data_IF_889437554874
#
_entry.id   IF_889437554874
#
_cell.length_a   1.000
_cell.length_b   1.000
_cell.length_c   1.000
_cell.angle_alpha   90.00
_cell.angle_beta   90.00
_cell.angle_gamma   90.00
#
_symmetry.space_group_name_H-M   'P 1'
#
loop_
_entity.id
_entity.type
_entity.pdbx_description
1 polymer ?
#
# COMPACT_ATOMS: atom_id res chain seq x y z
N UNK A 1 -8.81 0.49 -25.58
CA UNK A 1 -7.98 -0.31 -24.12
C UNK A 1 -6.83 -0.62 -24.68
N UNK A 2 -6.70 -1.59 -25.57
CA UNK A 2 -5.48 -1.67 -26.26
C UNK A 2 -3.97 -0.93 -26.17
N UNK A 3 -4.59 0.42 -26.87
CA UNK A 3 -3.87 1.59 -26.95
C UNK A 3 -2.82 2.22 -25.77
N UNK A 4 -3.92 2.17 -24.46
CA UNK A 4 -3.35 2.68 -23.29
C UNK A 4 -2.64 1.18 -22.98
N UNK A 5 -2.97 0.31 -22.95
CA UNK A 5 -1.75 -1.38 -21.94
C UNK A 5 -0.70 -0.73 -23.38
N UNK A 6 -0.33 -0.74 -24.11
CA UNK A 6 0.82 -0.93 -25.10
C UNK A 6 1.64 0.26 -24.65
N UNK A 7 1.23 1.61 -24.30
CA UNK A 7 1.55 2.67 -23.42
C UNK A 7 1.61 2.58 -22.33
N UNK A 8 1.87 1.67 -21.52
CA UNK A 8 2.16 1.04 -20.49
C UNK A 8 3.84 0.64 -20.04
N UNK A 9 4.90 1.43 -19.07
CA UNK A 9 6.19 1.33 -18.76
C UNK A 9 6.13 0.81 -17.53
N UNK A 10 5.20 0.99 -16.66
CA UNK A 10 5.65 0.54 -15.17
C UNK A 10 3.99 -0.08 -14.43
N UNK A 11 4.20 -1.24 -14.48
CA UNK A 11 3.29 -1.93 -13.35
C UNK A 11 3.22 -1.74 -12.21
N UNK A 12 2.55 -1.06 -11.61
CA UNK A 12 2.17 -1.45 -9.60
C UNK A 12 1.45 -2.37 -9.48
N UNK A 13 1.93 -3.59 -8.77
CA UNK A 13 1.28 -4.57 -8.32
C UNK A 13 0.90 -4.73 -6.84
N UNK A 14 -0.70 -4.60 -6.55
CA UNK A 14 -0.85 -5.43 -5.14
C UNK A 14 -0.25 -6.68 -4.91
N UNK A 15 -0.11 -6.93 -3.46
CA UNK A 15 0.21 -7.97 -3.33
C UNK A 15 -0.79 -8.96 -2.81
N UNK A 16 -1.48 -9.16 -1.72
CA UNK A 16 -2.26 -10.59 -1.16
C UNK A 16 -3.45 -10.53 -1.77
N UNK A 17 -4.09 -11.59 -2.52
CA UNK A 17 -5.05 -11.12 -3.59
C UNK A 17 -4.54 -10.87 -5.09
N UNK A 18 -3.63 -10.64 -5.09
CA UNK A 18 -2.77 -10.61 -6.67
C UNK A 18 -1.79 -11.50 -7.33
N UNK A 19 -0.42 -11.31 -6.24
CA UNK A 19 0.30 -12.25 -6.44
C UNK A 19 0.56 -13.18 -5.69
N UNK A 20 -0.35 -13.76 -4.44
CA UNK A 20 -0.08 -14.98 -3.66
C UNK A 20 -1.24 -14.35 -2.62
N UNK A 21 -1.89 -15.74 -2.44
CA UNK A 21 -2.81 -15.37 -0.98
C UNK A 21 -2.47 -16.11 0.23
N UNK A 22 -2.51 -15.33 1.10
CA UNK A 22 -1.00 -16.08 2.66
C UNK A 22 -0.13 -16.47 1.98
N UNK A 23 0.12 -17.30 2.60
CA UNK A 23 1.62 -18.27 1.99
C UNK A 23 1.87 -19.34 0.84
N UNK A 24 0.80 -18.84 -0.22
CA UNK A 24 0.51 -19.55 -1.05
C UNK A 24 0.54 -18.71 -2.73
N UNK A 25 1.81 -18.48 -3.54
CA UNK A 25 2.20 -18.07 -4.56
C UNK A 25 1.20 -18.57 -5.56
N UNK A 26 0.57 -17.28 -6.42
CA UNK A 26 -0.22 -18.24 -7.65
C UNK A 26 0.83 -18.14 -8.52
N UNK A 27 0.30 -19.44 -9.51
CA UNK A 27 1.23 -19.94 -10.62
C UNK A 27 1.67 -19.12 -11.37
N UNK A 28 0.81 -18.11 -11.98
CA UNK A 28 1.34 -17.03 -12.98
C UNK A 28 2.30 -16.09 -12.46
N UNK A 29 2.23 -15.51 -11.34
CA UNK A 29 3.23 -14.66 -11.11
C UNK A 29 4.74 -14.57 -11.34
N UNK A 30 5.14 -15.88 -10.94
CA UNK A 30 7.18 -15.68 -11.79
C UNK A 30 6.63 -15.02 -13.12
N UNK A 31 5.91 -16.09 -13.76
CA UNK A 31 5.74 -16.07 -15.06
C UNK A 31 5.54 -14.43 -15.94
N UNK A 32 4.89 -14.20 -15.28
CA UNK A 32 4.36 -12.61 -15.40
C UNK A 32 5.83 -11.64 -15.12
N UNK A 33 6.03 -11.50 -13.71
CA UNK A 33 6.78 -10.79 -13.77
C UNK A 33 8.61 -11.11 -14.61
N UNK A 34 8.80 -11.98 -15.03
CA UNK A 34 9.77 -12.59 -16.25
C UNK A 34 9.86 -11.90 -17.21
N UNK A 35 7.98 -11.99 -17.77
CA UNK A 35 7.96 -11.50 -18.75
C UNK A 35 7.79 -10.05 -19.05
N UNK A 36 7.16 -9.28 -18.14
CA UNK A 36 8.05 -8.28 -17.56
C UNK A 36 9.18 -7.44 -17.74
N UNK A 37 9.90 -7.79 -16.96
CA UNK A 37 11.44 -7.93 -17.19
C UNK A 37 11.94 -8.55 -18.36
N UNK A 38 11.49 -9.40 -19.53
CA UNK A 38 11.55 -9.40 -20.69
C UNK A 38 11.68 -8.43 -22.17
N UNK A 39 10.17 -7.54 -21.65
CA UNK A 39 9.57 -6.09 -22.35
C UNK A 39 10.17 -5.38 -21.71
N UNK A 40 11.15 -4.97 -20.98
CA UNK A 40 11.57 -4.02 -20.57
C UNK A 40 10.73 -2.71 -19.37
N UNK A 41 9.81 -3.57 -19.20
CA UNK A 41 8.10 -2.71 -18.28
C UNK A 41 9.03 -3.18 -16.78
N UNK A 42 9.05 -2.00 -16.20
CA UNK A 42 8.79 -2.08 -14.79
C UNK A 42 8.43 -2.45 -14.28
N UNK A 43 8.05 -3.11 -12.77
CA UNK A 43 6.82 -3.08 -11.73
C UNK A 43 7.65 -2.93 -10.29
N UNK A 44 6.58 -2.35 -9.37
CA UNK A 44 6.67 -2.66 -7.96
C UNK A 44 5.25 -2.84 -7.63
N UNK A 45 6.06 -3.54 -6.11
CA UNK A 45 5.09 -4.01 -5.28
C UNK A 45 4.49 -3.26 -4.79
N UNK A 46 2.89 -2.45 -4.19
CA UNK A 46 2.33 -1.60 -3.58
C UNK A 46 2.04 -1.93 -2.39
N UNK A 47 1.66 -1.95 -1.27
CA UNK A 47 0.71 -2.51 -0.40
C UNK A 47 0.53 -1.26 0.90
N UNK A 48 -0.96 -1.38 1.30
CA UNK A 48 -1.37 -0.77 2.59
C UNK A 48 -0.52 -1.01 3.59
N UNK A 49 -0.50 -2.38 3.61
CA UNK A 49 -0.15 -2.77 5.03
C UNK A 49 1.13 -2.52 5.68
N UNK A 50 0.83 -1.51 6.45
CA UNK A 50 2.15 -1.31 7.18
C UNK A 50 3.07 -1.81 8.54
N UNK A 51 2.01 -3.21 8.80
CA UNK A 51 2.72 -3.85 9.96
C UNK A 51 3.97 -4.45 9.84
N UNK A 52 4.17 -4.66 8.06
CA UNK A 52 5.52 -5.08 8.07
C UNK A 52 6.67 -3.89 7.56
N UNK A 53 8.21 -3.87 7.27
CA UNK A 53 9.24 -3.07 6.96
C UNK A 53 9.64 -4.20 5.41
N UNK A 54 9.77 -2.91 4.56
CA UNK A 54 10.03 -3.38 3.10
C UNK A 54 10.88 -4.81 3.49
N UNK A 55 12.25 -4.86 4.66
CA UNK A 55 12.61 -6.15 4.87
C UNK A 55 12.22 -7.20 4.99
N UNK A 56 11.15 -7.16 5.46
CA UNK A 56 10.58 -8.61 5.81
C UNK A 56 9.60 -8.60 5.12
N UNK A 57 8.93 -8.11 3.71
CA UNK A 57 8.38 -8.34 2.73
C UNK A 57 9.61 -8.77 1.33
N UNK A 58 10.60 -8.28 1.13
CA UNK A 58 11.84 -8.91 1.02
C UNK A 58 12.15 -10.98 0.95
N UNK A 59 12.28 -10.94 2.44
CA UNK A 59 12.40 -12.18 3.12
C UNK A 59 10.67 -12.81 2.89
N UNK A 60 9.39 -12.56 2.78
CA UNK A 60 8.73 -12.88 2.47
C UNK A 60 7.85 -13.70 1.36
N UNK A 61 8.90 -12.52 0.33
CA UNK A 61 8.84 -12.85 -1.05
C UNK A 61 9.61 -14.32 -1.36
N UNK A 62 11.13 -13.98 -0.86
CA UNK A 62 12.33 -15.16 -0.75
C UNK A 62 11.41 -16.19 -0.56
N UNK A 63 10.96 -16.63 0.49
CA UNK A 63 10.29 -17.79 1.14
C UNK A 63 9.06 -18.46 -0.26
N UNK A 64 8.97 -17.52 -0.84
CA UNK A 64 7.34 -17.92 -2.13
C UNK A 64 8.12 -18.03 -2.88
N UNK A 65 9.21 -17.75 -3.13
CA UNK A 65 10.12 -17.94 -4.25
C UNK A 65 10.37 -16.78 -5.15
N UNK A 66 9.87 -15.62 -5.09
CA UNK A 66 10.30 -14.46 -5.81
C UNK A 66 11.67 -13.65 -5.19
N UNK A 67 12.88 -13.53 -5.96
CA UNK A 67 13.94 -13.32 -5.25
C UNK A 67 13.30 -11.44 -6.19
N UNK A 68 13.14 -10.74 -4.59
CA UNK A 68 12.90 -9.32 -4.94
C UNK A 68 14.33 -8.11 -4.27
N UNK A 69 14.15 -7.25 -4.54
CA UNK A 69 14.91 -6.06 -4.06
C UNK A 69 14.16 -5.45 -3.26
N UNK A 70 14.49 -4.50 -2.26
CA UNK A 70 13.79 -3.44 -1.58
C UNK A 70 13.22 -2.33 -2.47
N UNK A 71 14.43 -1.73 -3.56
CA UNK A 71 13.78 -0.91 -4.41
C UNK A 71 12.60 -1.35 -5.44
N UNK A 72 11.98 -2.97 -5.72
CA UNK A 72 10.46 -2.90 -6.14
C UNK A 72 9.42 -3.34 -5.29
N UNK A 73 9.92 -2.56 -3.55
CA UNK A 73 8.34 -2.06 -3.15
C UNK A 73 8.21 -0.42 -2.90
N UNK A 74 7.26 -0.63 -3.03
CA UNK A 74 6.48 1.28 -2.73
C UNK A 74 5.55 1.04 -1.06
N UNK A 75 5.31 0.92 -0.01
CA UNK A 75 4.54 0.69 1.01
C UNK A 75 3.79 1.74 1.87
N UNK A 76 3.06 1.40 1.83
CA UNK A 76 2.03 3.07 2.41
C UNK A 76 2.94 3.68 3.48
N UNK A 77 4.09 2.62 4.20
CA UNK A 77 5.08 3.47 5.33
C UNK A 77 5.96 4.62 4.30
N UNK A 78 6.64 4.22 3.13
CA UNK A 78 7.13 5.01 2.34
C UNK A 78 6.12 5.70 1.34
N UNK A 79 5.02 6.30 1.70
CA UNK A 79 4.12 7.14 0.91
C UNK A 79 3.71 8.24 2.17
N UNK A 80 3.95 7.54 3.30
CA UNK A 80 3.63 8.21 4.62
C UNK A 80 5.11 9.22 4.94
N UNK A 81 6.22 8.83 5.03
CA UNK A 81 7.28 9.46 4.55
C UNK A 81 7.40 10.45 3.47
N UNK A 82 7.38 10.19 2.38
CA UNK A 82 6.99 11.25 1.45
C UNK A 82 6.47 12.28 1.67
N UNK A 83 5.12 12.02 1.86
CA UNK A 83 4.27 12.68 1.71
C UNK A 83 4.10 14.00 3.06
N UNK A 84 5.09 13.82 4.26
CA UNK A 84 4.91 14.54 5.30
C UNK A 84 6.56 15.02 5.34
N UNK A 85 7.61 14.23 4.35
CA UNK A 85 8.52 15.50 3.65
C UNK A 85 8.65 16.42 2.89
N UNK A 86 7.23 16.23 2.22
CA UNK A 86 7.09 17.14 0.69
C UNK A 86 5.92 18.07 1.21
N UNK A 87 5.60 18.31 2.39
CA UNK A 87 3.65 18.86 2.49
C UNK A 87 4.21 19.09 4.06
N UNK A 88 5.03 18.38 4.97
CA UNK A 88 5.24 19.02 6.33
C UNK A 88 7.21 19.10 6.69
N UNK A 89 7.95 19.90 6.22
CA UNK A 89 9.17 19.58 6.00
C UNK A 89 9.84 20.33 7.02
N UNK A 90 8.80 20.63 8.07
CA UNK A 90 9.10 21.29 9.16
C UNK A 90 8.93 19.84 10.85
N UNK A 91 8.43 19.15 10.13
CA UNK A 91 8.39 17.72 11.09
C UNK A 91 9.55 17.16 10.89
N UNK A 92 10.02 16.96 12.10
CA UNK A 92 11.14 16.16 12.82
C UNK A 92 10.75 15.02 13.54
N UNK A 93 10.34 14.84 14.69
CA UNK A 93 10.31 14.68 15.57
C UNK A 93 8.81 13.60 15.14
N UNK A 94 8.67 12.70 15.43
CA UNK A 94 7.52 11.19 15.20
C UNK A 94 6.56 10.20 16.76
N UNK A 95 5.90 10.43 17.33
CA UNK A 95 5.03 9.84 17.78
C UNK A 95 4.89 9.17 17.13
N UNK A 96 4.87 7.28 17.40
CA UNK A 96 4.41 6.13 16.16
C UNK A 96 3.86 4.97 16.77
N UNK A 97 2.34 5.36 16.38
CA UNK A 97 1.31 4.17 16.95
C UNK A 97 1.19 3.37 15.77
N UNK A 98 2.36 1.79 15.98
CA UNK A 98 2.35 1.15 14.77
C UNK A 98 3.37 0.10 15.19
N UNK A 99 4.03 -0.90 14.24
CA UNK A 99 4.80 -2.26 14.62
C UNK A 99 6.55 -1.33 14.80
N UNK A 100 6.98 -1.59 15.28
CA UNK A 100 8.07 -0.86 15.97
C UNK A 100 9.09 -1.70 14.52
N UNK A 101 8.87 -2.69 13.60
CA UNK A 101 9.60 -2.98 12.32
C UNK A 101 9.76 -2.42 11.35
N UNK A 102 8.82 -1.23 11.55
CA UNK A 102 8.64 0.31 10.56
C UNK A 102 9.53 1.13 11.25
N UNK A 103 10.01 1.48 12.37
CA UNK A 103 10.83 2.85 12.79
C UNK A 103 11.73 3.44 11.74
N UNK A 104 12.93 1.55 11.43
CA UNK A 104 13.95 2.14 11.13
C UNK A 104 13.82 2.88 9.50
N UNK A 105 12.55 2.16 9.05
CA UNK A 105 12.48 3.26 7.40
C UNK A 105 11.98 4.69 8.15
N UNK A 106 11.73 5.51 9.08
CA UNK A 106 11.29 6.67 9.60
C UNK A 106 12.84 7.22 9.38
N UNK A 107 13.18 6.72 10.16
CA UNK A 107 15.06 7.08 10.94
C UNK A 107 15.66 7.25 10.17
N UNK A 108 15.87 6.59 9.08
CA UNK A 108 16.66 6.33 7.76
C UNK A 108 16.10 7.44 7.21
N UNK A 109 14.55 8.20 6.86
CA UNK A 109 14.69 9.26 6.35
C UNK A 109 14.64 10.41 7.50
N UNK A 110 15.60 10.39 8.17
CA UNK A 110 15.89 11.41 8.89
C UNK A 110 15.12 12.30 9.90
N UNK A 111 13.60 11.31 9.92
CA UNK A 111 12.73 12.07 11.50
C UNK A 111 13.71 11.43 12.50
N UNK A 112 13.16 11.39 13.76
CA UNK A 112 13.57 11.05 14.87
C UNK A 112 12.50 10.36 15.49
N UNK A 113 12.52 9.19 16.08
CA UNK A 113 11.46 8.46 16.49
C UNK A 113 11.31 8.98 18.17
N UNK A 114 9.89 9.41 18.63
CA UNK A 114 10.05 10.01 20.12
C UNK A 114 8.77 9.59 20.70
N UNK A 115 8.70 9.26 22.32
CA UNK A 115 7.74 8.91 23.37
C UNK A 115 7.08 10.54 23.63
N UNK A 116 8.00 11.57 23.54
CA UNK A 116 7.67 12.74 23.81
C UNK A 116 7.82 14.03 22.83
N UNK A 117 6.69 15.12 23.28
CA UNK A 117 7.09 16.30 22.44
C UNK A 117 7.39 16.01 20.85
N UNK A 118 6.56 15.06 20.18
CA UNK A 118 6.77 15.04 19.01
C UNK A 118 5.94 16.06 18.05
N UNK A 119 6.52 16.29 17.13
CA UNK A 119 6.06 17.56 15.93
C UNK A 119 4.74 16.61 15.21
N UNK A 120 4.84 15.49 14.68
CA UNK A 120 3.80 14.68 13.94
C UNK A 120 3.19 13.68 14.76
N UNK A 121 1.99 12.60 14.74
CA UNK A 121 1.57 11.21 14.91
C UNK A 121 1.52 10.59 14.25
N UNK A 122 2.30 9.04 14.12
CA UNK A 122 1.49 8.42 13.21
C UNK A 122 1.06 7.06 13.50
N UNK A 123 -0.28 6.93 12.54
CA UNK A 123 -1.09 6.01 13.13
C UNK A 123 -1.29 4.79 12.10
N UNK A 124 -0.28 3.73 12.27
CA UNK A 124 -0.10 2.65 11.51
C UNK A 124 -0.71 1.12 12.06
N UNK A 125 -0.84 0.48 10.88
CA UNK A 125 -1.28 -1.54 11.15
C UNK A 125 -0.51 -1.88 12.65
N UNK A 126 -0.63 -1.62 14.23
CA UNK A 126 -0.15 -2.19 15.17
C UNK A 126 -0.47 -3.56 15.48
N UNK A 127 -0.01 -4.47 15.25
CA UNK A 127 -0.49 -5.88 15.91
C UNK A 127 0.06 -6.25 17.59
N UNK A 128 0.99 -4.68 18.01
CA UNK A 128 1.17 -4.87 19.34
C UNK A 128 1.01 -3.65 20.42
N UNK A 129 -0.50 -3.42 19.78
CA UNK A 129 -1.24 -2.03 20.33
C UNK A 129 -1.43 -2.36 22.07
N UNK A 130 -1.33 -1.36 22.74
CA UNK A 130 -1.55 -1.11 23.87
C UNK A 130 -2.76 -0.31 24.22
N UNK A 131 -3.35 -0.48 25.49
CA UNK A 131 -4.14 0.75 25.67
C UNK A 131 -3.14 1.82 25.78
N UNK A 132 -2.20 2.26 26.75
CA UNK A 132 -1.10 2.94 27.27
C UNK A 132 -0.72 3.41 25.42
N UNK A 133 -0.42 2.99 24.91
CA UNK A 133 -0.06 3.26 23.28
C UNK A 133 -1.19 4.03 22.54
N UNK A 134 -2.51 3.55 22.85
CA UNK A 134 -3.09 4.04 22.02
C UNK A 134 -4.04 5.31 23.02
N UNK A 135 -4.00 5.56 24.61
CA UNK A 135 -3.98 6.98 25.11
C UNK A 135 -3.43 7.65 24.83
N UNK A 136 -2.19 7.78 24.32
CA UNK A 136 -0.78 8.09 24.18
C UNK A 136 -0.91 9.12 22.98
N UNK A 137 -1.88 8.12 22.09
CA UNK A 137 -1.83 8.53 20.87
C UNK A 137 -2.59 9.80 20.75
N UNK A 138 -4.00 8.91 21.38
CA UNK A 138 -4.95 10.64 21.58
C UNK A 138 -4.44 11.65 22.71
N UNK A 139 -3.85 11.61 23.45
CA UNK A 139 -3.46 12.75 24.01
C UNK A 139 -2.74 13.68 23.23
N UNK A 140 -2.22 13.09 22.30
CA UNK A 140 -0.68 14.06 21.68
C UNK A 140 -2.10 14.43 20.27
N UNK A 141 -3.48 13.52 19.50
CA UNK A 141 -3.87 14.53 18.81
C UNK A 141 -4.58 15.27 19.42
N UNK A 142 -5.41 15.42 20.78
CA UNK A 142 -5.83 16.23 21.51
C UNK A 142 -5.26 17.71 21.48
N UNK A 143 -3.92 17.82 21.67
CA UNK A 143 -2.85 18.72 22.19
C UNK A 143 -2.61 19.27 20.75
N UNK A 144 -3.69 19.16 19.61
CA UNK A 144 -3.62 19.75 18.41
C UNK A 144 -2.29 19.01 17.48
N UNK A 145 -1.16 18.37 17.90
CA UNK A 145 -0.39 17.46 17.27
C UNK A 145 -0.65 17.08 16.05
N UNK A 146 -0.27 17.44 14.46
CA UNK A 146 -1.17 16.93 13.06
C UNK A 146 -0.86 15.25 13.07
N UNK A 147 -1.65 14.57 12.80
CA UNK A 147 -1.84 13.06 12.61
C UNK A 147 -1.96 12.55 11.61
N UNK A 148 -0.88 11.40 10.91
CA UNK A 148 -1.11 10.75 9.54
C UNK A 148 -1.42 9.05 9.74
N UNK A 149 -2.28 8.74 8.91
CA UNK A 149 -2.60 7.44 9.10
C UNK A 149 -1.86 7.15 7.68
N UNK A 150 -1.54 5.87 7.76
CA UNK A 150 -0.68 5.26 6.90
C UNK A 150 -1.66 4.70 6.28
N UNK A 151 -2.66 4.29 5.59
CA UNK A 151 -3.74 3.60 5.22
C UNK A 151 -5.21 3.32 5.78
N UNK A 152 -5.93 3.24 5.39
CA UNK A 152 -7.69 3.59 5.98
C UNK A 152 -8.27 1.92 5.97
N UNK A 153 -7.63 0.93 5.58
CA UNK A 153 -7.97 -0.42 6.11
C UNK A 153 -8.52 -0.87 7.17
N UNK A 154 -9.56 -1.50 7.66
CA UNK A 154 -10.27 -1.31 9.28
C UNK A 154 -9.90 -2.65 9.60
N UNK A 155 -9.77 -4.08 8.63
CA UNK A 155 -9.02 -4.86 9.22
C UNK A 155 -8.13 -5.94 7.58
N UNK A 156 -7.20 -6.87 8.08
CA UNK A 156 -6.84 -7.65 7.59
C UNK A 156 -7.56 -8.90 7.74
N UNK A 157 -7.91 -9.71 6.42
CA UNK A 157 -7.84 -11.12 6.73
C UNK A 157 -6.50 -11.86 7.28
N UNK A 158 -7.12 -13.27 7.67
CA UNK A 158 -6.07 -14.08 8.14
C UNK A 158 -6.36 -15.72 7.17
N UNK A 159 -5.35 -16.36 7.22
CA UNK A 159 -5.72 -17.83 7.12
C UNK A 159 -6.60 -18.57 7.75
N UNK A 160 -6.66 -18.04 8.98
CA UNK A 160 -7.45 -18.50 10.08
C UNK A 160 -9.27 -17.91 9.95
N UNK A 161 -9.75 -18.81 10.51
CA UNK A 161 -11.26 -17.58 10.57
C UNK A 161 -11.98 -16.65 11.56
N UNK A 162 -10.54 -15.92 11.26
CA UNK A 162 -10.99 -14.80 12.31
C UNK A 162 -9.99 -13.32 11.45
N UNK A 163 -9.76 -12.14 11.42
CA UNK A 163 -9.80 -10.79 11.26
C UNK A 163 -8.56 -10.52 11.89
N UNK A 164 -7.22 -9.36 12.07
CA UNK A 164 -6.91 -8.54 12.43
C UNK A 164 -7.52 -7.45 12.21
N UNK A 165 -7.77 -6.68 13.39
CA UNK A 165 -8.18 -4.78 13.58
C UNK A 165 -7.32 -4.14 13.48
N UNK A 166 -7.09 -3.55 11.95
CA UNK A 166 -6.49 -2.89 11.05
C UNK A 166 -6.38 -1.14 11.24
N UNK A 167 -5.65 -0.19 10.86
CA UNK A 167 -5.51 0.96 10.84
C UNK A 167 -6.78 2.12 10.91
N UNK A 168 -7.56 1.46 9.80
CA UNK A 168 -8.85 1.98 9.73
C UNK A 168 -9.50 2.20 10.95
N UNK A 169 -9.57 1.17 11.46
CA UNK A 169 -10.43 0.85 13.02
C UNK A 169 -9.89 2.04 13.90
N UNK A 170 -8.69 1.92 14.22
CA UNK A 170 -7.94 2.91 14.67
C UNK A 170 -7.71 4.21 14.68
N UNK A 171 -8.25 4.88 13.47
CA UNK A 171 -8.33 5.90 13.24
C UNK A 171 -10.15 6.63 13.66
N UNK A 172 -10.99 5.60 13.23
CA UNK A 172 -12.38 5.26 13.88
C UNK A 172 -12.19 6.17 15.46
N UNK A 173 -11.51 4.80 15.89
CA UNK A 173 -11.34 5.31 17.84
C UNK A 173 -10.68 6.30 17.81
N UNK A 174 -9.93 6.77 17.56
CA UNK A 174 -9.10 8.01 17.82
C UNK A 174 -9.49 9.39 17.43
N UNK A 175 -10.51 9.13 16.20
CA UNK A 175 -11.25 10.43 15.96
C UNK A 175 -12.28 10.61 16.69
N UNK A 176 -12.88 9.92 16.92
CA UNK A 176 -14.27 9.78 17.83
C UNK A 176 -13.59 10.14 19.34
N UNK A 177 -12.50 9.53 19.62
CA UNK A 177 -12.26 10.11 21.16
C UNK A 177 -11.72 11.58 21.37
N UNK A 178 -11.07 11.94 20.09
CA UNK A 178 -10.46 13.07 19.95
C UNK A 178 -11.10 14.54 19.77
N UNK A 179 -12.27 13.75 18.91
CA UNK A 179 -12.63 14.98 18.07
C UNK A 179 -12.50 15.51 17.02
N UNK A 180 -10.83 15.22 16.66
CA UNK A 180 -10.07 15.31 15.64
C UNK A 180 -9.86 14.62 14.58
N UNK A 181 -9.62 15.45 13.28
CA UNK A 181 -9.43 14.66 12.04
C UNK A 181 -7.80 13.75 11.83
N UNK A 182 -8.42 13.04 11.36
CA UNK A 182 -6.82 12.04 10.98
C UNK A 182 -6.32 12.18 9.48
N UNK A 183 -5.33 12.66 8.65
CA UNK A 183 -5.03 12.71 7.61
C UNK A 183 -4.64 11.37 7.34
N UNK A 184 -5.46 10.50 6.47
CA UNK A 184 -5.58 9.09 5.87
C UNK A 184 -4.59 9.31 4.47
N UNK A 185 -3.67 8.22 4.52
CA UNK A 185 -2.93 8.40 3.39
C UNK A 185 -3.31 6.51 2.70
N UNK A 186 -2.09 6.23 1.91
CA UNK A 186 -2.10 4.93 1.37
C UNK A 186 -3.66 4.61 0.39
N UNK A 187 -3.43 3.62 -0.03
CA UNK A 187 -4.64 3.43 -1.25
C UNK A 187 -5.71 3.66 -0.64
N UNK A 188 -6.89 4.34 -0.79
CA UNK A 188 -6.96 4.89 -2.79
C UNK A 188 -6.53 6.07 -2.97
N UNK A 189 -5.84 6.85 -2.18
CA UNK A 189 -5.62 8.14 -2.25
C UNK A 189 -4.70 7.90 -3.57
N UNK A 190 -4.71 8.77 -4.58
CA UNK A 190 -4.13 8.81 -6.18
C UNK A 190 -2.71 9.25 -5.74
N UNK A 191 -2.79 10.08 -4.80
CA UNK A 191 -1.19 10.74 -4.08
C UNK A 191 -0.16 9.46 -4.15
N UNK A 192 -0.41 8.14 -3.77
CA UNK A 192 0.27 6.82 -3.57
C UNK A 192 0.96 6.37 -4.86
N UNK A 193 0.09 6.63 -5.69
CA UNK A 193 0.21 5.54 -7.47
C UNK A 193 0.97 7.05 -7.64
N UNK A 194 0.77 8.17 -7.59
CA UNK A 194 1.74 9.34 -8.46
C UNK A 194 2.90 9.38 -7.63
N UNK A 195 3.04 9.40 -6.21
CA UNK A 195 4.51 9.36 -6.18
C UNK A 195 5.02 8.28 -6.16
N UNK A 196 4.62 7.14 -6.62
CA UNK A 196 5.03 5.62 -6.96
C UNK A 196 5.61 5.75 -8.19
N UNK A 197 5.13 6.34 -8.99
CA UNK A 197 4.75 6.47 -10.27
C UNK A 197 6.57 7.95 -11.28
N UNK A 198 6.14 8.54 -9.69
CA UNK A 198 7.09 10.01 -10.01
C UNK A 198 8.70 8.97 -9.16
N UNK A 199 8.86 8.26 -8.43
CA UNK A 199 10.42 7.92 -8.07
C UNK A 199 10.56 6.38 -9.21
N UNK A 200 9.53 6.12 -10.24
CA UNK A 200 10.00 5.65 -11.37
C UNK A 200 10.43 6.49 -12.53
N UNK A 201 10.23 7.79 -12.49
CA UNK A 201 10.34 8.38 -13.25
C UNK A 201 9.56 8.56 -14.47
N UNK A 202 7.83 8.01 -14.41
CA UNK A 202 7.03 7.50 -14.99
C UNK A 202 5.66 8.41 -15.00
N UNK A 203 5.02 8.48 -16.13
CA UNK A 203 3.66 9.48 -15.71
C UNK A 203 2.54 8.33 -15.76
N UNK A 204 1.75 8.87 -14.71
CA UNK A 204 0.33 8.10 -14.17
C UNK A 204 -0.18 7.08 -15.45
N UNK A 205 -0.73 7.89 -16.21
CA UNK A 205 -1.02 7.64 -17.50
C UNK A 205 -0.34 6.45 -18.29
N UNK A 206 1.00 6.14 -17.96
CA UNK A 206 1.69 5.06 -18.63
C UNK A 206 2.34 4.28 -17.28
N UNK A 207 0.88 3.99 -16.92
CA UNK A 207 1.62 2.97 -15.90
C UNK A 207 0.10 1.69 -16.19
N UNK A 208 0.18 0.71 -14.89
CA UNK A 208 -0.72 -0.10 -15.22
C UNK A 208 -0.89 -0.26 -13.58
N UNK A 209 -2.10 -0.08 -12.50
CA UNK A 209 -2.74 -1.02 -11.56
C UNK A 209 -3.13 -2.11 -11.73
N UNK A 210 -2.44 -3.22 -10.76
CA UNK A 210 -3.45 -4.43 -10.71
C UNK A 210 -3.30 -4.52 -9.55
N UNK A 211 -4.76 -4.92 -8.86
CA UNK A 211 -4.91 -5.75 -7.92
C UNK A 211 -6.28 -6.22 -7.87
N UNK A 212 -6.90 -6.84 -6.33
CA UNK A 212 -7.97 -7.62 -6.56
C UNK A 212 -9.21 -6.89 -6.09
N UNK A 213 -8.81 -5.65 -5.29
CA UNK A 213 -9.83 -5.24 -4.42
C UNK A 213 -10.47 -3.46 -5.15
N UNK A 214 -11.60 -3.02 -5.44
CA UNK A 214 -12.47 -2.13 -6.07
C UNK A 214 -11.92 -1.41 -5.43
N UNK A 215 -12.10 -0.97 -4.06
CA UNK A 215 -12.63 0.14 -3.21
C UNK A 215 -10.61 0.90 -2.92
N UNK A 216 -9.78 -0.26 -3.13
CA UNK A 216 -8.63 0.10 -2.74
C UNK A 216 -7.49 0.30 -4.23
N UNK A 217 -7.12 -1.06 -4.81
CA UNK A 217 -6.57 -0.94 -5.88
C UNK A 217 -7.19 -0.19 -7.42
N UNK A 218 -8.64 -0.73 -7.78
CA UNK A 218 -8.90 -0.37 -8.77
C UNK A 218 -8.99 1.30 -8.68
N UNK A 219 -9.63 1.68 -7.27
CA UNK A 219 -9.93 2.51 -7.19
C UNK A 219 -8.59 3.94 -7.23
N UNK A 220 -7.35 3.55 -6.62
CA UNK A 220 -6.41 4.29 -6.95
C UNK A 220 -5.92 4.77 -8.22
N UNK A 221 -5.79 3.48 -9.15
CA UNK A 221 -5.98 4.01 -10.24
C UNK A 221 -6.45 4.45 -10.81
N UNK A 222 -8.07 4.28 -11.08
CA UNK A 222 -8.52 5.28 -11.57
C UNK A 222 -8.42 6.70 -11.15
N UNK A 223 -8.48 6.92 -10.16
CA UNK A 223 -8.33 8.23 -9.23
C UNK A 223 -6.52 8.98 -10.03
N UNK A 224 -5.46 7.87 -10.04
CA UNK A 224 -4.30 8.51 -10.24
C UNK A 224 -4.59 8.52 -11.80
N UNK A 225 -5.10 8.24 -12.57
CA UNK A 225 -5.07 8.32 -14.04
C UNK A 225 -4.48 7.36 -15.14
N UNK A 226 -3.93 5.97 -14.10
CA UNK A 226 -3.56 4.57 -14.64
C UNK A 226 -4.40 3.43 -14.79
N UNK A 227 -3.97 2.81 -16.09
CA UNK A 227 -4.60 1.80 -16.49
C UNK A 227 -5.02 0.87 -15.60
N UNK A 228 -6.14 0.36 -14.83
CA UNK A 228 -6.37 -0.59 -14.15
C UNK A 228 -6.93 -1.96 -14.57
N UNK A 229 -6.23 -2.99 -13.99
CA UNK A 229 -6.63 -4.61 -13.88
C UNK A 229 -6.93 -4.99 -12.74
N UNK A 230 -8.26 -5.58 -12.78
CA UNK A 230 -8.96 -6.28 -11.76
C UNK A 230 -8.87 -7.65 -11.72
N UNK A 231 -7.81 -8.18 -10.88
CA UNK A 231 -7.86 -9.77 -10.58
C UNK A 231 -9.05 -10.35 -9.96
N UNK A 232 -9.98 -11.51 -10.14
CA UNK A 232 -10.94 -12.05 -9.95
C UNK A 232 -10.92 -13.29 -9.39
N UNK A 233 -9.55 -13.95 -9.73
CA UNK A 233 -9.30 -15.12 -9.34
C UNK A 233 -9.46 -15.76 -8.13
N UNK A 234 -9.34 -17.26 -7.79
CA UNK A 234 -9.20 -17.55 -6.55
C UNK A 234 -8.74 -17.01 -5.41
N UNK A 235 -9.27 -16.44 -4.33
CA UNK A 235 -8.54 -15.45 -3.28
C UNK A 235 -8.50 -13.98 -3.16
N UNK A 236 -9.68 -14.33 -4.90
CA UNK A 236 -9.44 -12.22 -4.50
C UNK A 236 -10.68 -12.29 -3.85
N UNK A 237 -10.62 -10.71 -3.29
CA UNK A 237 -11.50 -9.85 -2.78
C UNK A 237 -12.77 -9.40 -4.15
N UNK A 238 -13.83 -10.36 -3.74
CA UNK A 238 -15.52 -9.94 -4.74
C UNK A 238 -16.12 -9.13 -4.87
N UNK A 239 -16.00 -8.40 -3.56
CA UNK A 239 -16.50 -7.10 -2.48
C UNK A 239 -17.23 -6.15 -3.89
N UNK A 240 -18.42 -6.07 -4.21
CA UNK A 240 -18.96 -5.16 -4.98
C UNK A 240 -18.42 -3.26 -4.77
N UNK A 241 -18.42 -2.64 -5.17
CA UNK A 241 -17.82 -1.33 -4.99
C UNK A 241 -18.55 -0.06 -6.24
N UNK A 242 -19.88 0.49 -5.68
CA UNK A 242 -20.25 1.50 -6.28
C UNK A 242 -19.41 2.15 -7.48
N UNK A 243 -19.85 2.93 -8.39
CA UNK A 243 -18.86 3.93 -9.29
C UNK A 243 -17.48 3.32 -9.86
N UNK A 244 -17.33 2.34 -9.31
CA UNK A 244 -15.44 2.00 -9.86
C UNK A 244 -16.12 1.07 -10.71
N UNK A 245 -15.31 1.15 -11.93
CA UNK A 245 -15.22 0.24 -13.29
C UNK A 245 -13.69 -0.26 -13.75
N UNK A 246 -12.96 -1.31 -13.51
CA UNK A 246 -12.18 -1.58 -14.02
C UNK A 246 -11.57 -1.19 -15.41
N UNK A 247 -10.66 -0.95 -16.23
CA UNK A 247 -10.37 -1.34 -17.34
C UNK A 247 -10.21 -2.37 -18.19
N UNK A 248 -9.54 -3.65 -17.09
CA UNK A 248 -9.70 -5.07 -17.41
C UNK A 248 -9.86 -5.56 -16.47
N UNK A 249 -10.53 -6.71 -16.23
CA UNK A 249 -10.47 -7.85 -15.67
C UNK A 249 -10.04 -8.93 -16.23
N UNK A 250 -9.60 -9.77 -15.57
CA UNK A 250 -8.64 -11.20 -15.59
C UNK A 250 -8.71 -12.15 -14.46
N UNK A 251 -9.05 -13.26 -14.45
CA UNK A 251 -8.91 -14.12 -13.38
C UNK A 251 -7.43 -14.25 -12.67
N UNK A 252 -6.17 -13.93 -13.97
CA UNK A 252 -4.87 -14.21 -13.28
C UNK A 252 -4.20 -12.87 -13.96
N UNK A 253 -2.66 -13.13 -13.37
CA UNK A 253 -1.55 -12.55 -13.97
C UNK A 253 -1.04 -13.38 -15.96
N UNK A 254 -1.76 -14.44 -15.31
CA UNK A 254 -1.03 -15.29 -17.26
C UNK A 254 -2.36 -14.81 -18.17
N UNK A 255 -3.60 -14.51 -18.10
CA UNK A 255 -4.79 -13.80 -18.46
C UNK A 255 -3.95 -12.37 -19.06
N UNK A 256 -3.92 -11.40 -17.93
CA UNK A 256 -2.91 -10.05 -18.24
C UNK A 256 -1.54 -10.61 -19.15
N UNK A 257 -0.87 -10.60 -18.84
CA UNK A 257 0.22 -11.68 -20.39
C UNK A 257 -0.50 -11.89 -21.29
N UNK A 258 -1.34 -12.76 -21.83
CA UNK A 258 -2.07 -12.94 -22.95
C UNK A 258 -2.20 -12.00 -23.66
N UNK A 259 -2.97 -11.15 -23.26
CA UNK A 259 -3.43 -9.87 -23.60
C UNK A 259 -2.51 -8.84 -23.96
N UNK A 260 -1.62 -9.07 -23.19
CA UNK A 260 -0.59 -8.00 -23.30
C UNK A 260 0.62 -8.76 -24.78
N UNK A 261 0.90 -10.06 -25.07
CA UNK A 261 1.60 -10.81 -26.03
C UNK A 261 0.92 -10.29 -27.36
N UNK A 262 -0.37 -9.99 -27.39
CA UNK A 262 -1.49 -9.68 -28.57
C UNK A 262 -1.08 -8.11 -29.05
N UNK A 263 -0.22 -7.52 -28.65
CA UNK A 263 -0.10 -6.08 -28.73
C UNK A 263 1.02 -5.73 -29.53
#
# INVERSE_FOLDING_TARGET
MEKRLAQVRQVFLDMDGTIYHGSRLYPTTIPFLNFLKSRNIGYKFLSNNSSFSTAEYVAKLAKLGITASSDEFYISTDYCIDYIKANHPEVKKLFIMGMESIFPAFESAGFTVTDSDPDAVIVAFDRTLTYEKLCKTAYFIKQGVPAFATHPDVFCPTDQPTFLVDCGAFISCLETATRCKITVLGKPDPGFLRAAAARCGVLPENTLMAGDRLSTDIRLGINAGSVTCRLVGPGADLTPCEGVTPDIVVNDLGELQAMWEKL
#
